data_IF_814405505294
#
_entry.id   IF_814405505294
#
_cell.length_a   1.000
_cell.length_b   1.000
_cell.length_c   1.000
_cell.angle_alpha   90.00
_cell.angle_beta   90.00
_cell.angle_gamma   90.00
#
_symmetry.space_group_name_H-M   'P 1'
#
loop_
_entity.id
_entity.type
_entity.pdbx_description
1 polymer ?
#
# COMPACT_ATOMS: atom_id res chain seq x y z
N UNK A 1 20.36 52.48 -34.44
CA UNK A 1 18.88 52.56 -34.13
C UNK A 1 18.23 51.50 -34.69
N UNK A 2 17.76 50.23 -33.76
CA UNK A 2 17.12 49.34 -33.77
C UNK A 2 16.20 49.07 -32.73
N UNK A 3 14.94 49.24 -32.94
CA UNK A 3 13.77 49.11 -32.13
C UNK A 3 13.29 47.60 -32.41
N UNK A 4 13.58 47.31 -31.25
CA UNK A 4 12.50 45.69 -31.19
C UNK A 4 11.67 46.02 -29.97
N UNK A 5 10.42 45.97 -30.42
CA UNK A 5 9.20 46.24 -29.59
C UNK A 5 8.64 44.89 -28.76
N UNK A 6 9.06 44.13 -27.90
CA UNK A 6 8.89 42.97 -26.99
C UNK A 6 7.74 43.36 -26.13
N UNK A 7 5.92 42.85 -26.27
CA UNK A 7 5.31 43.63 -25.16
C UNK A 7 5.79 42.77 -23.46
N UNK A 8 6.09 44.32 -22.44
CA UNK A 8 6.53 44.11 -21.16
C UNK A 8 5.94 43.26 -20.36
N UNK A 9 5.51 42.01 -20.61
CA UNK A 9 5.18 41.42 -19.15
C UNK A 9 5.52 40.10 -19.18
N UNK A 10 5.49 39.57 -18.12
CA UNK A 10 6.29 38.18 -17.76
C UNK A 10 5.47 36.73 -18.43
N UNK A 11 6.02 36.36 -18.41
CA UNK A 11 5.54 34.98 -19.41
C UNK A 11 4.70 33.71 -18.56
N UNK A 12 3.52 33.25 -18.83
CA UNK A 12 2.72 32.41 -17.98
C UNK A 12 3.17 31.19 -18.46
N UNK A 13 3.93 30.34 -17.74
CA UNK A 13 4.45 29.11 -18.29
C UNK A 13 3.44 27.98 -17.19
N UNK A 14 2.42 26.87 -18.27
CA UNK A 14 1.44 26.23 -17.81
C UNK A 14 2.51 24.93 -17.63
N UNK A 15 1.81 24.38 -16.44
CA UNK A 15 2.11 22.88 -17.01
C UNK A 15 0.57 21.84 -16.00
N UNK A 16 0.84 20.62 -16.05
CA UNK A 16 0.10 19.59 -15.14
C UNK A 16 0.71 18.53 -14.65
N UNK A 17 0.41 18.01 -13.69
CA UNK A 17 0.46 16.30 -13.38
C UNK A 17 -0.10 15.83 -14.83
N UNK A 18 1.06 14.70 -14.98
CA UNK A 18 0.56 13.22 -15.87
C UNK A 18 -0.15 12.56 -15.22
N UNK A 19 -0.93 11.40 -15.91
CA UNK A 19 -1.94 10.52 -15.42
C UNK A 19 -0.45 9.28 -15.15
N UNK A 20 0.77 9.62 -15.06
CA UNK A 20 1.50 8.46 -15.17
C UNK A 20 2.09 9.12 -13.17
N UNK A 21 1.72 10.15 -12.49
CA UNK A 21 1.54 10.25 -11.38
C UNK A 21 1.15 9.30 -10.30
N UNK A 22 1.74 8.65 -9.39
CA UNK A 22 1.32 7.99 -8.21
C UNK A 22 1.47 8.34 -6.95
N UNK A 23 2.30 9.13 -6.84
CA UNK A 23 1.69 9.99 -5.41
C UNK A 23 0.02 10.63 -5.29
N UNK A 24 -0.28 10.58 -4.01
CA UNK A 24 -1.28 11.40 -3.93
C UNK A 24 -1.43 12.60 -3.61
N UNK A 25 -2.30 13.50 -4.08
CA UNK A 25 -2.03 15.05 -3.58
C UNK A 25 -2.15 15.51 -1.83
N UNK A 26 -1.96 14.72 -1.03
CA UNK A 26 -1.27 14.68 0.45
C UNK A 26 0.07 14.23 0.51
N UNK A 27 0.61 14.12 -0.83
CA UNK A 27 2.40 13.33 0.18
C UNK A 27 3.36 14.57 -0.64
N UNK A 28 3.09 15.24 -1.29
CA UNK A 28 4.12 16.49 -2.09
C UNK A 28 2.94 17.65 -1.80
N UNK A 29 3.58 19.13 -1.78
CA UNK A 29 3.25 20.35 -2.22
C UNK A 29 4.76 20.71 -3.02
N UNK A 30 3.68 21.85 -4.00
CA UNK A 30 4.51 22.62 -4.55
C UNK A 30 4.89 23.72 -4.62
N UNK A 31 5.93 24.54 -4.60
CA UNK A 31 6.67 25.52 -4.12
C UNK A 31 7.00 26.92 -5.28
N UNK A 32 6.90 27.92 -5.31
CA UNK A 32 7.80 28.76 -6.04
C UNK A 32 8.33 29.96 -4.97
N UNK A 33 9.46 29.75 -4.84
CA UNK A 33 10.28 30.62 -3.97
C UNK A 33 9.98 30.50 -2.76
N UNK A 34 9.26 29.65 -2.05
CA UNK A 34 8.85 29.17 -0.72
C UNK A 34 7.06 29.57 -0.43
N UNK A 35 6.60 29.76 -1.46
CA UNK A 35 4.96 30.51 -1.98
C UNK A 35 4.20 28.89 -2.46
N UNK A 36 2.99 28.72 -1.86
CA UNK A 36 2.44 27.28 -2.24
C UNK A 36 1.94 27.67 -3.45
N UNK A 37 2.12 26.80 -4.68
CA UNK A 37 1.47 26.39 -6.28
C UNK A 37 0.76 25.83 -5.92
N UNK A 38 -0.40 26.01 -5.87
CA UNK A 38 -2.16 25.44 -5.68
C UNK A 38 -2.60 25.53 -7.13
N UNK A 39 -2.48 25.80 -8.58
CA UNK A 39 -2.97 26.17 -9.59
C UNK A 39 -1.91 25.13 -11.16
N UNK A 40 -2.08 25.54 -11.99
CA UNK A 40 -1.12 24.83 -12.96
C UNK A 40 -0.30 25.84 -13.96
N UNK A 41 -0.09 26.77 -13.26
CA UNK A 41 0.79 27.91 -13.91
C UNK A 41 1.53 28.43 -12.86
N UNK A 42 2.62 28.83 -13.82
CA UNK A 42 3.92 29.74 -12.85
C UNK A 42 3.88 31.35 -13.73
N UNK A 43 4.72 32.33 -12.94
CA UNK A 43 4.47 33.59 -13.87
C UNK A 43 6.19 33.28 -14.09
N UNK A 44 6.56 33.75 -15.47
CA UNK A 44 8.03 33.87 -15.47
C UNK A 44 8.59 35.78 -15.62
N UNK A 45 8.77 36.03 -14.19
CA UNK A 45 8.65 37.72 -14.41
C UNK A 45 9.73 38.50 -15.85
N UNK A 46 9.22 39.27 -15.78
CA UNK A 46 10.00 40.15 -16.94
C UNK A 46 11.47 40.22 -16.97
N UNK A 47 12.51 40.10 -17.65
CA UNK A 47 13.93 40.10 -18.02
C UNK A 47 14.21 38.64 -17.19
N UNK A 48 13.49 38.12 -16.43
CA UNK A 48 14.08 36.53 -15.95
C UNK A 48 13.62 35.37 -17.57
N UNK A 49 15.06 34.03 -17.01
CA UNK A 49 14.80 33.24 -18.62
C UNK A 49 13.70 31.71 -17.71
N UNK A 50 13.84 31.91 -16.28
CA UNK A 50 13.83 31.26 -15.46
C UNK A 50 12.88 31.02 -14.11
N UNK A 51 11.98 29.92 -13.89
CA UNK A 51 11.58 30.13 -12.62
C UNK A 51 12.15 28.70 -11.89
N UNK A 52 12.19 28.27 -11.04
CA UNK A 52 12.07 27.14 -10.37
C UNK A 52 10.91 26.89 -9.34
N UNK A 53 10.08 25.66 -10.01
CA UNK A 53 9.25 25.12 -8.86
C UNK A 53 10.01 24.17 -7.96
N UNK A 54 9.91 23.98 -6.54
CA UNK A 54 9.87 23.08 -5.77
C UNK A 54 9.25 22.58 -5.22
N UNK A 55 9.58 20.92 -5.32
CA UNK A 55 8.60 19.82 -4.86
C UNK A 55 8.95 19.33 -3.29
N UNK A 56 8.01 19.49 -2.04
CA UNK A 56 8.77 18.64 -1.55
C UNK A 56 7.57 17.63 -1.01
N UNK A 57 8.01 16.71 -0.94
CA UNK A 57 7.51 15.29 0.22
C UNK A 57 6.94 15.65 1.54
N UNK A 58 5.49 15.42 1.75
CA UNK A 58 5.17 15.40 3.68
C UNK A 58 5.16 14.07 3.75
N UNK A 59 5.71 14.84 4.55
CA UNK A 59 6.37 13.64 5.56
C UNK A 59 5.23 13.48 6.60
N UNK A 60 4.60 11.84 6.77
CA UNK A 60 3.52 11.24 7.94
C UNK A 60 3.82 10.83 8.65
N UNK A 61 3.02 9.67 8.75
CA UNK A 61 3.40 8.43 9.73
C UNK A 61 2.61 6.69 9.13
N UNK A 62 2.24 6.70 7.97
CA UNK A 62 1.63 5.46 6.78
C UNK A 62 3.00 5.26 6.36
N UNK A 63 3.19 4.02 6.64
CA UNK A 63 3.92 3.06 6.04
C UNK A 63 3.44 3.19 4.40
N UNK A 64 4.33 3.56 3.60
CA UNK A 64 4.03 3.31 2.25
C UNK A 64 4.70 2.01 1.15
N UNK A 65 4.05 1.07 1.12
CA UNK A 65 5.24 -0.39 0.46
C UNK A 65 5.27 -0.09 -0.63
N UNK A 66 4.68 1.01 -1.58
CA UNK A 66 5.06 1.16 -2.63
C UNK A 66 5.82 2.68 -3.19
N UNK A 67 6.92 2.32 -4.11
CA UNK A 67 7.71 3.52 -4.37
C UNK A 67 6.97 4.47 -5.16
N UNK A 68 6.51 5.99 -4.39
CA UNK A 68 5.57 6.91 -5.07
C UNK A 68 6.13 7.81 -6.42
N UNK A 69 5.99 8.65 -7.34
CA UNK A 69 6.59 9.31 -8.53
C UNK A 69 5.48 10.43 -8.44
N UNK A 70 5.82 11.65 -8.52
CA UNK A 70 5.33 12.72 -9.29
C UNK A 70 5.57 13.16 -10.83
N UNK A 71 4.95 13.48 -11.71
CA UNK A 71 5.08 13.52 -12.99
C UNK A 71 4.77 14.90 -13.76
N UNK A 72 5.75 15.90 -13.83
CA UNK A 72 4.83 17.61 -14.25
C UNK A 72 5.49 17.25 -15.37
N UNK A 73 3.70 17.79 -16.50
CA UNK A 73 4.61 18.16 -17.90
C UNK A 73 4.72 19.61 -18.09
N UNK A 74 5.49 20.05 -18.28
CA UNK A 74 5.21 21.65 -19.29
C UNK A 74 4.23 22.03 -20.61
N UNK A 75 3.14 22.54 -20.29
CA UNK A 75 2.33 22.40 -21.25
C UNK A 75 2.93 23.78 -22.34
N UNK A 76 2.16 24.17 -23.43
CA UNK A 76 2.34 24.92 -24.40
C UNK A 76 1.40 25.85 -23.72
N UNK A 77 1.83 27.06 -24.25
CA UNK A 77 1.78 29.01 -24.18
C UNK A 77 1.63 29.39 -24.86
N UNK A 78 1.32 31.13 -24.74
CA UNK A 78 1.45 31.87 -25.42
C UNK A 78 3.02 32.43 -25.60
N UNK A 79 3.99 32.91 -25.94
CA UNK A 79 5.50 33.66 -25.40
C UNK A 79 6.50 32.66 -24.96
N UNK A 80 6.34 31.26 -25.75
CA UNK A 80 7.43 30.35 -25.49
C UNK A 80 6.76 29.12 -26.32
N UNK A 81 7.78 27.89 -26.59
CA UNK A 81 7.88 27.21 -27.35
C UNK A 81 8.23 25.93 -26.16
N UNK A 82 7.53 24.76 -26.23
CA UNK A 82 7.92 23.59 -25.37
C UNK A 82 8.48 22.26 -25.86
N UNK A 83 9.65 22.44 -25.46
CA UNK A 83 10.52 21.37 -26.56
C UNK A 83 9.50 19.95 -26.64
N UNK A 84 9.52 18.99 -27.86
CA UNK A 84 8.70 18.15 -27.70
C UNK A 84 9.61 16.67 -27.22
N UNK A 85 10.73 17.06 -26.24
CA UNK A 85 11.36 15.74 -26.11
C UNK A 85 11.77 15.94 -24.36
N UNK A 86 11.76 17.15 -24.56
CA UNK A 86 12.15 17.69 -22.80
C UNK A 86 11.40 18.44 -22.22
N UNK A 87 9.70 17.95 -21.87
CA UNK A 87 8.88 18.64 -20.90
C UNK A 87 8.20 18.40 -20.35
N UNK A 88 8.38 16.61 -19.71
CA UNK A 88 8.20 15.67 -19.15
C UNK A 88 9.75 16.33 -17.83
N UNK A 89 9.11 16.01 -16.56
CA UNK A 89 10.01 15.87 -15.23
C UNK A 89 9.37 14.86 -14.25
N UNK A 90 9.80 13.68 -14.30
CA UNK A 90 9.77 12.64 -13.28
C UNK A 90 10.57 12.86 -11.44
N UNK A 91 9.93 12.76 -10.65
CA UNK A 91 10.21 12.87 -9.30
C UNK A 91 9.69 11.88 -8.22
N UNK A 92 10.94 11.17 -8.20
CA UNK A 92 10.15 9.57 -7.09
C UNK A 92 10.25 10.54 -5.64
N UNK A 93 9.45 10.55 -5.25
CA UNK A 93 9.24 9.91 -3.53
C UNK A 93 9.43 8.59 -2.97
N UNK A 94 10.33 8.75 -2.32
CA UNK A 94 10.91 7.50 -1.01
C UNK A 94 10.03 7.66 -0.29
N UNK A 95 9.40 6.93 0.62
CA UNK A 95 8.67 6.64 2.06
C UNK A 95 10.24 6.28 3.07
N UNK A 96 10.22 7.31 4.31
CA UNK A 96 11.29 6.39 5.25
C UNK A 96 10.30 6.29 6.62
N UNK A 97 9.50 5.50 6.51
CA UNK A 97 8.54 4.27 7.34
C UNK A 97 8.54 3.43 7.05
N UNK A 98 9.86 2.59 7.99
CA UNK A 98 9.90 1.70 7.09
C UNK A 98 9.20 0.52 7.79
N UNK A 99 8.81 0.19 6.44
CA UNK A 99 7.64 -1.53 7.23
C UNK A 99 8.55 -2.83 7.68
N UNK A 100 7.62 -2.95 8.42
CA UNK A 100 8.15 -4.15 9.75
C UNK A 100 7.21 -5.41 9.20
N UNK A 101 8.00 -6.91 9.14
CA UNK A 101 7.77 -7.82 9.31
C UNK A 101 6.58 -8.19 10.73
N UNK A 102 5.17 -8.54 10.74
CA UNK A 102 4.85 -9.58 11.61
C UNK A 102 5.61 -10.07 12.72
N UNK A 103 5.40 -10.31 14.04
CA UNK A 103 6.25 -11.16 15.00
C UNK A 103 5.17 -12.20 16.21
N UNK A 104 5.13 -12.86 15.79
CA UNK A 104 5.15 -14.40 16.13
C UNK A 104 5.29 -15.00 17.83
N UNK A 105 4.73 -14.84 18.65
CA UNK A 105 5.57 -15.31 20.16
C UNK A 105 4.99 -16.42 20.78
N UNK A 106 5.53 -17.42 21.01
CA UNK A 106 4.86 -18.33 21.91
C UNK A 106 6.07 -18.36 23.29
N UNK A 107 5.55 -17.91 23.99
CA UNK A 107 6.09 -18.00 25.42
C UNK A 107 5.88 -19.26 26.52
N UNK A 108 4.62 -20.14 25.95
CA UNK A 108 4.98 -21.17 26.59
C UNK A 108 5.37 -22.20 26.59
N UNK A 109 5.49 -23.52 27.40
CA UNK A 109 6.32 -24.81 27.63
C UNK A 109 5.91 -25.87 26.55
N UNK A 110 6.82 -26.23 25.78
CA UNK A 110 6.80 -27.39 24.25
C UNK A 110 5.68 -28.34 25.24
N UNK A 111 3.99 -28.16 24.66
CA UNK A 111 2.82 -29.34 25.20
C UNK A 111 3.83 -30.92 24.90
N UNK A 112 3.21 -31.28 26.19
CA UNK A 112 3.26 -33.07 25.99
C UNK A 112 1.98 -33.17 25.48
N UNK A 113 1.82 -33.94 24.09
CA UNK A 113 1.09 -34.72 23.65
C UNK A 113 0.76 -36.33 24.53
N UNK A 114 -0.18 -37.00 24.82
CA UNK A 114 -0.61 -38.12 24.87
C UNK A 114 -1.18 -38.79 23.93
N UNK A 115 -0.98 -39.78 23.39
CA UNK A 115 -1.82 -40.75 21.77
C UNK A 115 -3.13 -40.80 22.63
N UNK A 116 -4.17 -40.97 21.54
CA UNK A 116 -5.43 -40.35 21.83
C UNK A 116 -6.09 -40.26 23.54
N UNK A 117 -5.32 -39.32 23.81
CA UNK A 117 -5.75 -38.08 25.06
C UNK A 117 -6.69 -36.69 24.02
N UNK A 118 -7.12 -36.08 25.27
CA UNK A 118 -8.09 -34.93 24.74
C UNK A 118 -7.16 -34.02 23.83
N UNK A 119 -7.41 -33.44 23.12
CA UNK A 119 -7.02 -32.17 22.64
C UNK A 119 -6.44 -30.71 23.07
N UNK A 120 -5.12 -30.81 23.05
CA UNK A 120 -4.05 -29.94 23.97
C UNK A 120 -4.20 -28.16 23.14
N UNK A 121 -4.45 -26.93 24.06
CA UNK A 121 -4.01 -26.15 23.37
C UNK A 121 -2.12 -25.73 23.94
N UNK A 122 -1.69 -24.96 22.30
CA UNK A 122 -0.47 -25.48 22.29
C UNK A 122 0.12 -24.37 23.07
N UNK A 123 -0.28 -23.09 23.00
CA UNK A 123 0.15 -22.06 23.96
C UNK A 123 -1.21 -21.23 24.13
N UNK A 124 -1.60 -20.78 25.09
CA UNK A 124 -2.82 -19.80 25.49
C UNK A 124 -2.48 -18.57 25.65
N UNK A 125 -0.96 -18.04 25.75
CA UNK A 125 -0.81 -17.14 25.79
C UNK A 125 -0.07 -16.56 24.30
N UNK A 126 -0.22 -17.34 23.29
CA UNK A 126 0.87 -16.61 22.13
C UNK A 126 -0.19 -15.69 21.42
N UNK A 127 0.69 -14.92 20.90
CA UNK A 127 0.71 -12.67 20.44
C UNK A 127 0.96 -13.44 19.03
N UNK A 128 0.49 -12.16 18.53
CA UNK A 128 0.94 -11.87 17.34
C UNK A 128 1.01 -10.42 17.47
N UNK A 129 2.11 -10.02 16.83
CA UNK A 129 2.14 -8.15 17.08
C UNK A 129 2.83 -7.91 15.42
N UNK A 130 2.04 -6.84 14.81
CA UNK A 130 2.30 -6.21 13.60
C UNK A 130 2.78 -4.96 13.74
N UNK A 131 3.60 -4.07 14.20
CA UNK A 131 3.81 -2.93 14.61
C UNK A 131 3.27 -2.06 13.18
N UNK A 132 3.34 -2.11 11.77
CA UNK A 132 2.66 -1.48 10.80
C UNK A 132 0.84 -1.63 10.96
N UNK A 133 0.62 -2.33 11.56
CA UNK A 133 -1.01 -3.17 11.37
C UNK A 133 -1.62 -3.69 12.69
N UNK A 134 -1.92 -2.72 14.22
CA UNK A 134 -2.04 -3.51 14.93
C UNK A 134 -3.21 -4.25 15.26
N UNK A 135 -4.30 -4.27 14.30
CA UNK A 135 -5.62 -4.42 14.09
C UNK A 135 -5.50 -5.88 12.86
N UNK A 136 -4.24 -5.68 12.17
CA UNK A 136 -4.40 -6.70 11.07
C UNK A 136 -5.83 -5.71 10.18
N UNK A 137 -6.21 -4.76 9.99
CA UNK A 137 -6.90 -4.70 9.14
C UNK A 137 -7.03 -4.40 7.64
N UNK A 138 -5.74 -4.32 7.26
CA UNK A 138 -5.28 -3.94 6.30
C UNK A 138 -4.56 -5.47 5.21
N UNK A 139 -4.37 -6.17 6.13
CA UNK A 139 -3.79 -7.92 5.16
C UNK A 139 -5.07 -8.57 5.68
N UNK A 140 -4.48 -10.24 5.28
CA UNK A 140 -4.86 -11.44 5.98
C UNK A 140 -3.77 -12.12 6.47
N UNK A 141 -4.67 -12.36 7.76
CA UNK A 141 -3.71 -13.55 8.37
C UNK A 141 -3.85 -14.63 8.17
N UNK A 142 -3.51 -15.52 7.70
CA UNK A 142 -3.51 -17.01 7.22
C UNK A 142 -2.27 -17.64 8.09
N UNK A 143 -3.25 -18.53 8.91
CA UNK A 143 -2.75 -19.83 9.69
C UNK A 143 -2.39 -21.23 9.05
N UNK A 144 -1.31 -22.19 9.03
CA UNK A 144 -1.32 -23.04 8.01
C UNK A 144 -0.48 -24.24 8.64
N UNK A 145 -1.09 -25.49 9.17
CA UNK A 145 -0.23 -26.51 9.90
C UNK A 145 0.47 -27.11 8.80
N UNK A 146 1.64 -27.27 8.80
CA UNK A 146 2.30 -28.89 7.67
C UNK A 146 2.41 -29.49 9.13
N UNK A 147 1.64 -30.82 8.69
CA UNK A 147 2.20 -31.85 9.06
C UNK A 147 3.38 -33.01 8.81
N UNK A 148 4.71 -32.64 9.69
CA UNK A 148 5.34 -33.56 9.28
C UNK A 148 5.47 -34.74 9.97
N UNK A 149 5.00 -35.72 8.90
CA UNK A 149 4.43 -37.54 9.22
C UNK A 149 5.67 -38.31 8.63
N UNK A 150 6.72 -38.09 9.18
CA UNK A 150 7.51 -39.36 8.14
C UNK A 150 7.09 -40.73 8.71
N UNK A 151 6.12 -41.04 7.81
CA UNK A 151 5.56 -42.47 8.42
C UNK A 151 6.75 -43.29 7.58
N UNK A 152 7.42 -43.90 8.68
CA UNK A 152 8.31 -45.24 8.92
C UNK A 152 6.94 -45.95 9.93
N UNK A 153 6.15 -46.40 9.17
CA UNK A 153 5.36 -47.74 9.48
C UNK A 153 6.13 -48.85 9.14
N UNK A 154 6.71 -49.47 9.43
CA UNK A 154 7.60 -50.90 9.33
C UNK A 154 6.55 -51.94 9.70
N UNK A 155 6.08 -52.46 8.43
CA UNK A 155 4.63 -53.27 8.38
C UNK A 155 5.66 -54.82 8.84
N UNK A 156 4.86 -55.10 10.39
CA UNK A 156 4.65 -56.60 10.95
C UNK A 156 4.02 -56.64 11.30
N UNK A 157 2.61 -56.62 10.65
CA UNK A 157 1.26 -57.92 10.63
C UNK A 157 0.74 -58.32 12.05
N UNK A 158 -0.68 -57.84 12.85
CA UNK A 158 -1.16 -58.56 13.36
C UNK A 158 -2.80 -57.93 13.66
N UNK A 159 -3.56 -58.22 12.56
CA UNK A 159 -4.73 -58.44 12.36
C UNK A 159 -6.03 -57.51 12.38
N UNK A 160 -6.69 -56.64 11.69
CA UNK A 160 -8.68 -57.00 11.61
C UNK A 160 -8.83 -56.43 11.90
N UNK A 161 -9.93 -55.78 10.79
CA UNK A 161 -11.29 -55.07 10.82
C UNK A 161 -11.33 -53.50 10.21
N UNK A 162 -11.77 -53.52 9.47
CA UNK A 162 -12.80 -52.54 8.45
C UNK A 162 -11.87 -51.36 7.50
N UNK A 163 -12.14 -51.27 6.36
CA UNK A 163 -11.45 -50.41 5.30
C UNK A 163 -12.31 -48.88 5.15
N UNK A 164 -11.73 -47.49 5.63
CA UNK A 164 -12.12 -46.66 5.23
C UNK A 164 -11.56 -46.38 3.75
N UNK A 165 -12.51 -46.24 3.02
CA UNK A 165 -12.43 -45.26 1.57
C UNK A 165 -12.19 -44.04 2.22
N UNK A 166 -10.82 -42.92 1.10
CA UNK A 166 -11.09 -41.84 1.61
C UNK A 166 -12.20 -40.82 0.74
N UNK A 167 -13.01 -40.18 1.11
CA UNK A 167 -14.20 -39.60 0.12
C UNK A 167 -14.03 -37.95 0.28
N UNK A 168 -14.42 -37.70 -1.15
CA UNK A 168 -14.49 -36.41 -1.81
C UNK A 168 -13.30 -35.00 -1.13
N UNK A 169 -12.42 -34.86 -2.63
CA UNK A 169 -12.64 -33.20 -3.07
C UNK A 169 -13.94 -32.45 -3.16
N UNK A 170 -13.58 -31.51 -2.42
CA UNK A 170 -14.91 -30.85 -2.98
C UNK A 170 -14.66 -28.84 -3.03
N UNK A 171 -14.48 -28.47 -3.86
CA UNK A 171 -13.97 -27.38 -4.89
C UNK A 171 -14.52 -25.75 -4.04
N UNK A 172 -14.17 -24.67 -3.77
CA UNK A 172 -15.00 -23.88 -3.10
C UNK A 172 -16.14 -23.34 -4.21
N UNK A 173 -16.89 -23.10 -3.09
CA UNK A 173 -18.29 -22.25 -3.65
C UNK A 173 -18.77 -21.06 -2.71
N UNK A 174 -17.87 -19.45 -2.89
CA UNK A 174 -18.50 -18.24 -2.98
C UNK A 174 -20.27 -17.24 -2.50
N UNK A 175 -19.57 -17.06 -1.11
CA UNK A 175 -20.32 -15.62 -0.72
C UNK A 175 -21.46 -15.56 -0.74
N UNK A 176 -22.68 -15.35 0.58
CA UNK A 176 -23.03 -13.98 0.89
C UNK A 176 -23.00 -13.27 1.80
N UNK A 177 -23.24 -12.16 2.13
CA UNK A 177 -23.21 -11.09 3.10
C UNK A 177 -24.43 -11.41 4.04
N UNK A 178 -24.41 -11.18 5.48
CA UNK A 178 -25.40 -10.64 6.34
C UNK A 178 -25.82 -9.74 6.47
N UNK A 179 -27.28 -9.40 6.15
CA UNK A 179 -28.39 -8.28 6.40
C UNK A 179 -28.52 -7.96 8.26
N UNK A 180 -28.70 -7.12 8.70
CA UNK A 180 -28.26 -6.66 10.12
C UNK A 180 -30.32 -7.04 10.60
N UNK A 181 -30.62 -7.47 12.11
CA UNK A 181 -31.52 -7.74 12.77
C UNK A 181 -32.33 -6.15 13.00
N UNK A 182 -33.28 -5.83 12.73
CA UNK A 182 -34.15 -5.21 13.38
C UNK A 182 -35.12 -5.51 14.27
N UNK A 183 -34.66 -5.20 16.09
CA UNK A 183 -35.59 -5.92 17.25
C UNK A 183 -37.11 -4.96 16.84
N UNK A 184 -37.83 -5.83 17.12
CA UNK A 184 -38.92 -5.77 17.44
C UNK A 184 -39.35 -5.62 19.08
N UNK A 185 -40.12 -4.35 19.34
CA UNK A 185 -40.72 -4.17 20.73
C UNK A 185 -41.90 -4.93 21.17
N UNK A 186 -41.83 -5.61 22.42
CA UNK A 186 -43.42 -6.41 22.50
C UNK A 186 -44.13 -5.48 22.60
N UNK A 187 -45.74 -5.98 22.62
CA UNK A 187 -46.63 -5.36 22.46
C UNK A 187 -47.21 -5.47 23.94
N UNK A 188 -47.73 -4.41 24.81
CA UNK A 188 -48.60 -4.52 26.01
C UNK A 188 -50.31 -5.57 25.72
#
# INVERSE_FOLDING_TARGET
MRLFWLPWGGVTANFALDAATTAEPNDFALSLGGVPVTGTSVTIPEGQFSVSITLSALDDTAADTDNESVVLNLAAGTGYQVSTTVNTQTINILDDEGSNAPTLTVPGPAPTYTENGAPLILDATATVFDPDSPNFDTGNLTASSHGGGNSERSPRHQSGGEELLPLAVMLPSAVSPSAPLQAATPPT
#
